data_IF_779822977105
#
_entry.id   IF_779822977105
#
_cell.length_a   1.000
_cell.length_b   1.000
_cell.length_c   1.000
_cell.angle_alpha   90.00
_cell.angle_beta   90.00
_cell.angle_gamma   90.00
#
_symmetry.space_group_name_H-M   'P 1'
#
loop_
_entity.id
_entity.type
_entity.pdbx_description
1 polymer ?
#
# COMPACT_ATOMS: atom_id res chain seq x y z
N UNK A 1 18.60 9.94 -34.27
CA UNK A 1 18.59 8.20 -34.05
C UNK A 1 19.65 7.85 -33.60
N UNK A 2 20.14 8.01 -32.48
CA UNK A 2 21.62 6.93 -31.63
C UNK A 2 21.06 5.79 -32.00
N UNK A 3 22.65 5.18 -32.73
CA UNK A 3 22.73 3.84 -32.87
C UNK A 3 22.88 3.12 -31.54
N UNK A 4 21.97 1.89 -31.60
CA UNK A 4 21.38 1.37 -30.12
C UNK A 4 22.93 -0.06 -30.74
N UNK A 5 23.45 0.10 -29.65
CA UNK A 5 24.78 -0.43 -29.48
C UNK A 5 24.64 -1.70 -28.37
N UNK A 6 24.06 -2.80 -29.32
CA UNK A 6 23.35 -4.07 -28.75
C UNK A 6 24.82 -4.79 -28.14
N UNK A 7 25.10 -4.21 -27.41
CA UNK A 7 25.88 -4.71 -25.62
C UNK A 7 25.12 -5.98 -25.44
N UNK A 8 25.39 -7.24 -25.52
CA UNK A 8 24.62 -8.23 -25.25
C UNK A 8 24.84 -8.35 -23.57
N UNK A 9 24.24 -7.59 -22.60
CA UNK A 9 24.39 -8.43 -21.26
C UNK A 9 23.69 -9.71 -20.78
N UNK A 10 24.47 -10.62 -20.13
CA UNK A 10 24.21 -12.00 -19.63
C UNK A 10 23.40 -11.70 -18.56
N UNK A 11 22.10 -11.82 -18.62
CA UNK A 11 21.04 -11.67 -17.09
C UNK A 11 21.70 -13.15 -16.95
N UNK A 12 21.50 -13.27 -15.49
CA UNK A 12 22.33 -14.82 -14.68
C UNK A 12 20.64 -15.03 -14.53
N UNK A 13 19.47 -14.92 -15.21
CA UNK A 13 18.03 -15.78 -14.93
C UNK A 13 17.55 -15.29 -16.44
N UNK A 14 17.22 -16.59 -17.24
CA UNK A 14 16.44 -16.77 -18.52
C UNK A 14 14.89 -15.82 -18.27
N UNK A 15 14.54 -15.25 -19.40
CA UNK A 15 13.38 -14.51 -19.09
C UNK A 15 11.91 -14.88 -19.60
N UNK A 16 10.79 -15.50 -18.89
CA UNK A 16 9.70 -15.87 -19.42
C UNK A 16 9.13 -14.97 -20.93
N UNK A 17 8.14 -16.07 -21.18
CA UNK A 17 7.55 -15.34 -22.79
C UNK A 17 7.29 -13.89 -22.46
N UNK A 18 5.87 -13.81 -21.32
CA UNK A 18 5.37 -12.78 -20.90
C UNK A 18 6.63 -11.39 -20.69
N UNK A 19 7.60 -11.87 -20.18
CA UNK A 19 8.51 -10.90 -19.71
C UNK A 19 9.11 -10.29 -20.99
N UNK A 20 9.61 -10.94 -22.06
CA UNK A 20 10.03 -10.46 -23.60
C UNK A 20 9.04 -9.72 -23.98
N UNK A 21 7.80 -10.24 -23.79
CA UNK A 21 6.48 -9.54 -24.99
C UNK A 21 6.74 -8.14 -24.07
N UNK A 22 6.14 -7.69 -23.37
CA UNK A 22 6.37 -6.77 -22.32
C UNK A 22 7.74 -6.02 -22.48
N UNK A 23 8.63 -6.36 -22.33
CA UNK A 23 9.85 -5.39 -22.82
C UNK A 23 10.26 -5.29 -24.34
N UNK A 24 9.61 -6.11 -25.24
CA UNK A 24 9.39 -5.69 -26.81
C UNK A 24 8.85 -4.91 -27.36
N UNK A 25 7.61 -4.72 -26.20
CA UNK A 25 6.25 -3.40 -26.30
C UNK A 25 6.94 -2.25 -26.00
N UNK A 26 7.07 -2.16 -25.12
CA UNK A 26 8.23 -1.07 -24.45
C UNK A 26 9.35 -0.39 -25.83
N UNK A 27 10.17 -1.55 -26.46
CA UNK A 27 10.76 -0.63 -26.97
C UNK A 27 9.94 -0.42 -28.17
N UNK A 28 9.25 -1.21 -28.91
CA UNK A 28 8.45 -1.03 -30.32
C UNK A 28 7.79 0.62 -30.07
N UNK A 29 6.74 1.01 -28.78
CA UNK A 29 5.97 2.29 -28.29
C UNK A 29 6.92 2.77 -27.11
N UNK A 30 7.80 3.38 -27.22
CA UNK A 30 9.04 3.82 -26.46
C UNK A 30 8.68 5.38 -25.89
N UNK A 31 7.27 6.30 -26.13
CA UNK A 31 6.30 7.18 -25.65
C UNK A 31 4.86 6.72 -25.51
N UNK A 32 4.74 5.69 -24.94
CA UNK A 32 3.61 5.32 -24.61
C UNK A 32 3.43 4.77 -23.07
N UNK A 33 1.99 4.37 -22.70
CA UNK A 33 2.22 3.91 -21.40
C UNK A 33 1.96 2.22 -21.19
N UNK A 34 2.87 1.66 -20.32
CA UNK A 34 2.45 -0.20 -20.60
C UNK A 34 1.88 -0.56 -19.11
N UNK A 35 0.67 -0.69 -19.44
CA UNK A 35 0.19 -1.34 -18.50
C UNK A 35 0.24 -3.14 -18.01
N UNK A 36 0.56 -3.22 -17.46
CA UNK A 36 0.86 -5.11 -16.42
C UNK A 36 0.17 -5.41 -15.77
N UNK A 37 -1.01 -5.83 -15.22
CA UNK A 37 -1.51 -6.90 -14.45
C UNK A 37 -1.13 -8.09 -14.41
N UNK A 38 -0.98 -8.62 -13.08
CA UNK A 38 0.20 -9.86 -12.51
C UNK A 38 -0.82 -10.37 -11.67
N UNK A 39 -0.63 -11.56 -11.56
CA UNK A 39 -0.65 -12.29 -9.89
C UNK A 39 0.73 -11.89 -9.10
N UNK A 40 0.49 -12.68 -7.94
CA UNK A 40 1.84 -13.00 -7.52
C UNK A 40 2.57 -13.66 -7.76
N UNK A 41 3.84 -13.82 -7.47
CA UNK A 41 4.98 -14.40 -8.03
C UNK A 41 5.24 -15.05 -9.44
N UNK A 42 5.14 -13.82 -10.40
CA UNK A 42 5.20 -14.36 -11.88
C UNK A 42 6.28 -13.06 -12.35
N UNK A 43 7.06 -12.76 -11.36
CA UNK A 43 8.54 -12.43 -11.85
C UNK A 43 8.01 -10.75 -11.94
N UNK A 44 7.17 -9.65 -11.73
CA UNK A 44 6.90 -8.52 -12.01
C UNK A 44 8.10 -7.81 -11.76
N UNK A 45 8.73 -7.79 -10.23
CA UNK A 45 9.84 -7.11 -9.89
C UNK A 45 10.95 -7.18 -11.27
N UNK A 46 11.20 -8.11 -11.60
CA UNK A 46 12.56 -8.89 -12.37
C UNK A 46 12.35 -7.99 -13.93
N UNK A 47 11.09 -7.77 -13.90
CA UNK A 47 10.60 -7.37 -15.35
C UNK A 47 10.48 -5.47 -15.20
N UNK A 48 10.68 -5.13 -13.91
CA UNK A 48 10.79 -3.79 -13.92
C UNK A 48 12.62 -3.62 -13.71
N UNK A 49 13.44 -4.35 -13.19
CA UNK A 49 15.06 -4.41 -12.91
C UNK A 49 15.34 -4.87 -14.46
N UNK A 50 14.77 -5.44 -15.03
CA UNK A 50 15.46 -5.97 -16.58
C UNK A 50 15.30 -4.49 -17.60
N UNK A 51 13.99 -3.63 -17.30
CA UNK A 51 14.26 -2.60 -17.83
C UNK A 51 14.72 -1.28 -17.39
N UNK A 52 14.44 -1.02 -16.49
CA UNK A 52 15.71 -0.33 -15.47
C UNK A 52 17.13 -0.41 -16.14
N UNK A 53 17.72 -1.68 -16.28
CA UNK A 53 19.17 -2.05 -16.56
C UNK A 53 19.27 -1.85 -17.96
N UNK A 54 18.12 -2.38 -18.82
CA UNK A 54 18.05 -1.66 -20.12
C UNK A 54 18.17 -0.18 -20.68
N UNK A 55 17.43 0.17 -19.92
CA UNK A 55 17.66 1.65 -20.37
C UNK A 55 18.58 2.59 -19.67
N UNK A 56 18.89 2.13 -18.86
CA UNK A 56 20.35 2.37 -18.17
C UNK A 56 21.64 2.15 -19.11
N UNK A 57 21.86 0.85 -19.48
CA UNK A 57 23.09 0.16 -20.59
C UNK A 57 22.90 0.89 -21.68
N UNK A 58 21.62 1.17 -22.23
CA UNK A 58 21.74 1.68 -23.38
C UNK A 58 21.64 2.75 -23.74
N UNK A 59 20.79 3.66 -22.59
CA UNK A 59 20.27 5.10 -23.42
C UNK A 59 21.19 5.82 -22.36
N UNK A 60 22.81 6.36 -22.96
CA UNK A 60 23.74 6.99 -21.79
C UNK A 60 22.74 8.48 -21.67
N UNK A 61 23.22 9.15 -20.18
CA UNK A 61 22.83 9.75 -19.82
C UNK A 61 21.73 9.73 -19.28
N UNK A 62 20.76 8.95 -19.18
CA UNK A 62 19.28 8.23 -19.26
C UNK A 62 19.33 8.58 -17.27
N UNK A 63 18.26 9.25 -17.00
CA UNK A 63 17.52 9.23 -15.53
C UNK A 63 16.16 8.26 -15.54
N UNK A 64 16.71 7.36 -14.83
CA UNK A 64 15.38 5.90 -14.74
C UNK A 64 14.75 5.90 -13.32
N UNK A 65 13.49 5.94 -12.96
CA UNK A 65 12.93 6.28 -11.83
C UNK A 65 12.15 4.78 -12.07
N UNK A 66 11.91 4.66 -10.46
CA UNK A 66 11.29 3.49 -10.05
C UNK A 66 10.09 4.07 -8.87
N UNK A 67 9.13 3.75 -8.56
CA UNK A 67 8.48 4.34 -7.63
C UNK A 67 7.15 2.95 -7.39
N UNK A 68 7.37 2.67 -5.85
CA UNK A 68 7.39 1.72 -5.18
C UNK A 68 6.29 2.13 -3.90
N UNK A 69 5.11 1.66 -3.39
CA UNK A 69 4.74 1.83 -2.56
C UNK A 69 5.41 2.77 -1.23
N UNK A 70 6.20 1.12 -0.62
CA UNK A 70 7.27 1.61 0.53
C UNK A 70 8.69 1.81 -0.03
N UNK A 71 8.97 2.16 1.33
CA UNK A 71 10.58 2.50 0.95
C UNK A 71 11.27 1.03 0.90
N UNK A 72 10.78 0.15 1.66
CA UNK A 72 11.21 -0.75 1.75
C UNK A 72 11.58 -2.10 0.61
N UNK A 73 10.05 -1.98 -0.25
CA UNK A 73 9.95 -2.20 -1.79
C UNK A 73 11.14 -1.92 -2.20
N UNK A 74 11.28 -0.72 -2.72
CA UNK A 74 12.72 0.15 -3.37
C UNK A 74 14.18 -0.27 -3.02
N UNK A 75 14.07 0.05 -1.74
CA UNK A 75 15.25 -0.88 -0.89
C UNK A 75 15.91 -2.26 -1.01
N UNK A 76 14.79 -3.04 -1.70
CA UNK A 76 14.77 -4.60 -2.02
C UNK A 76 15.11 -4.60 -3.43
N UNK A 77 14.23 -3.78 -4.46
CA UNK A 77 14.40 -3.76 -5.68
C UNK A 77 16.23 -2.82 -6.23
N UNK A 78 16.63 -1.74 -5.14
CA UNK A 78 17.69 -0.96 -5.43
C UNK A 78 19.10 -2.22 -5.38
N UNK A 79 19.15 -3.58 -4.07
CA UNK A 79 19.52 -3.94 -3.61
C UNK A 79 20.10 -5.31 -4.83
N UNK A 80 18.91 -5.62 -5.40
CA UNK A 80 19.09 -6.16 -6.58
C UNK A 80 19.71 -6.22 -8.01
N UNK A 81 19.10 -4.87 -8.20
CA UNK A 81 19.59 -4.39 -9.64
C UNK A 81 21.64 -3.52 -9.06
N UNK A 82 22.02 -3.09 -7.81
CA UNK A 82 23.11 -3.42 -7.17
C UNK A 82 23.71 -4.28 -7.18
N UNK A 83 23.88 -5.56 -6.89
CA UNK A 83 24.10 -6.73 -7.07
C UNK A 83 24.68 -7.21 -8.61
N UNK A 84 23.69 -6.84 -8.99
CA UNK A 84 23.47 -7.27 -10.98
C UNK A 84 24.70 -6.37 -11.73
N UNK A 85 24.66 -4.81 -11.16
CA UNK A 85 25.49 -4.16 -11.89
C UNK A 85 27.36 -4.08 -11.62
N UNK A 86 27.36 -4.04 -10.13
CA UNK A 86 28.49 -3.78 -9.33
C UNK A 86 29.66 -4.52 -9.89
N UNK A 87 29.98 -5.47 -10.34
CA UNK A 87 30.60 -6.02 -10.65
C UNK A 87 31.32 -5.63 -12.52
N UNK A 88 30.54 -4.87 -13.24
CA UNK A 88 30.48 -4.65 -14.51
C UNK A 88 31.34 -3.49 -14.67
N UNK A 89 31.80 -3.52 -15.80
CA UNK A 89 32.50 -1.63 -16.53
C UNK A 89 31.97 -0.71 -16.01
N UNK A 90 31.13 -0.55 -16.46
CA UNK A 90 29.53 0.45 -16.82
C UNK A 90 29.47 1.06 -15.01
N UNK A 91 29.65 0.31 -13.82
CA UNK A 91 29.18 0.73 -12.66
C UNK A 91 30.03 1.79 -12.03
N UNK A 92 29.67 2.60 -11.58
CA UNK A 92 30.19 3.74 -10.98
C UNK A 92 30.20 4.12 -9.57
N UNK A 93 28.88 3.91 -8.94
CA UNK A 93 28.54 3.79 -7.41
C UNK A 93 26.73 3.83 -7.07
N UNK A 94 26.73 3.56 -6.14
CA UNK A 94 25.69 3.24 -5.54
C UNK A 94 25.44 3.85 -4.62
N UNK A 95 24.23 5.00 -3.69
CA UNK A 95 24.43 5.35 -2.36
C UNK A 95 23.09 4.36 -2.11
N UNK A 96 23.26 4.08 -0.80
CA UNK A 96 21.84 3.58 -0.12
C UNK A 96 21.26 4.26 1.20
N UNK A 97 21.16 5.81 1.02
CA UNK A 97 20.70 6.69 1.71
C UNK A 97 19.53 7.09 0.78
N UNK A 98 20.28 7.60 -0.53
CA UNK A 98 19.24 8.32 -1.00
C UNK A 98 18.50 7.21 -1.92
N UNK A 99 19.22 5.83 -2.38
CA UNK A 99 18.60 4.54 -3.24
C UNK A 99 18.63 5.22 -4.79
N UNK A 100 20.04 5.62 -5.19
CA UNK A 100 20.71 5.78 -6.17
C UNK A 100 21.72 4.76 -6.76
N UNK A 101 21.45 4.65 -7.50
CA UNK A 101 23.09 3.75 -8.82
C UNK A 101 23.28 4.83 -9.85
N UNK A 102 24.59 5.00 -9.98
CA UNK A 102 24.86 5.81 -10.96
C UNK A 102 25.92 5.16 -11.87
N UNK A 103 25.72 4.73 -13.37
CA UNK A 103 26.54 4.38 -14.70
C UNK A 103 27.53 5.03 -15.10
N UNK A 104 29.08 4.86 -15.08
CA UNK A 104 30.32 5.00 -15.92
C UNK A 104 29.41 6.04 -17.37
N UNK A 105 28.71 5.91 -18.23
CA UNK A 105 27.62 6.34 -18.99
C UNK A 105 26.90 7.66 -19.06
N UNK A 106 27.06 8.07 -17.38
CA UNK A 106 26.32 9.05 -17.44
C UNK A 106 24.36 8.78 -16.71
N UNK A 107 24.35 7.21 -16.74
CA UNK A 107 22.90 7.34 -16.40
C UNK A 107 22.65 7.50 -14.94
N UNK A 108 21.49 7.04 -14.50
CA UNK A 108 21.20 6.72 -13.17
C UNK A 108 19.76 5.79 -12.93
N UNK A 109 19.24 5.18 -12.31
CA UNK A 109 18.55 4.87 -11.56
C UNK A 109 18.33 5.45 -10.27
N UNK A 110 16.88 5.91 -10.02
CA UNK A 110 16.47 6.27 -8.98
C UNK A 110 15.53 5.50 -8.16
N UNK A 111 15.45 5.18 -6.96
CA UNK A 111 14.28 4.37 -6.45
C UNK A 111 13.45 5.45 -5.34
N UNK A 112 12.37 5.71 -5.24
CA UNK A 112 11.46 6.18 -4.68
C UNK A 112 10.55 5.54 -4.25
N UNK A 113 10.05 6.23 -3.24
CA UNK A 113 8.70 5.58 -2.77
C UNK A 113 7.49 6.44 -2.69
N UNK A 114 6.27 6.25 -2.65
CA UNK A 114 5.08 6.78 -2.79
C UNK A 114 4.32 7.41 -1.19
N UNK A 115 5.06 7.17 -0.18
CA UNK A 115 4.77 7.38 1.08
C UNK A 115 5.53 8.84 1.10
N UNK A 116 6.39 9.26 0.64
CA UNK A 116 7.41 10.38 0.55
C UNK A 116 7.25 11.43 -0.50
N UNK A 117 5.96 12.04 -1.05
CA UNK A 117 5.15 12.79 -1.90
C UNK A 117 5.95 13.72 -2.68
N UNK A 118 5.87 14.28 -1.33
CA UNK A 118 7.28 15.66 -1.27
C UNK A 118 8.69 15.59 -1.94
N UNK A 119 9.45 13.74 -1.84
CA UNK A 119 10.69 14.59 -2.74
C UNK A 119 10.45 13.61 -4.24
N UNK A 120 9.09 13.52 -4.37
CA UNK A 120 8.78 13.03 -5.90
C UNK A 120 8.54 14.21 -7.06
N UNK A 121 8.52 15.42 -6.12
CA UNK A 121 8.25 16.44 -7.85
C UNK A 121 9.56 16.96 -7.69
N UNK A 122 9.29 17.68 -9.05
CA UNK A 122 11.20 18.07 -9.55
C UNK A 122 11.64 17.42 -10.40
N UNK A 123 11.18 16.04 -10.23
CA UNK A 123 12.29 14.97 -10.82
C UNK A 123 11.97 14.99 -12.59
N UNK A 124 12.72 14.76 -13.76
CA UNK A 124 12.53 14.32 -15.39
C UNK A 124 13.16 13.19 -14.97
N UNK A 125 12.50 12.47 -16.02
CA UNK A 125 12.99 11.29 -16.75
C UNK A 125 13.22 11.20 -17.77
N UNK A 126 14.54 10.84 -18.58
CA UNK A 126 15.00 11.00 -19.88
C UNK A 126 14.94 9.29 -20.14
N UNK A 127 15.08 8.17 -19.19
CA UNK A 127 15.00 6.78 -19.38
C UNK A 127 13.51 6.43 -19.78
N UNK A 128 13.10 5.72 -18.52
CA UNK A 128 11.80 5.24 -18.83
C UNK A 128 11.31 5.33 -16.75
N UNK A 129 10.05 5.55 -16.44
CA UNK A 129 9.42 5.50 -15.22
C UNK A 129 8.73 4.21 -14.75
N UNK A 130 8.69 3.61 -13.85
CA UNK A 130 8.54 2.24 -13.32
C UNK A 130 7.67 2.58 -12.39
N UNK A 131 6.06 2.28 -11.95
CA UNK A 131 5.46 2.06 -11.03
C UNK A 131 5.41 0.88 -10.86
N UNK A 132 5.89 0.10 -9.36
CA UNK A 132 5.58 -0.80 -8.77
C UNK A 132 4.33 -0.76 -8.03
N UNK A 133 3.46 -2.40 -8.00
CA UNK A 133 2.45 -2.29 -7.43
C UNK A 133 1.56 -1.15 -7.39
N UNK A 134 1.31 -0.58 -8.75
CA UNK A 134 0.42 0.41 -8.88
C UNK A 134 -1.02 0.80 -8.20
N UNK A 135 -2.04 -0.41 -8.37
CA UNK A 135 -3.20 -0.59 -7.49
C UNK A 135 -3.07 0.03 -6.43
N UNK A 136 -1.79 -0.14 -5.40
CA UNK A 136 -1.73 -0.15 -3.70
C UNK A 136 -1.21 1.52 -3.73
N UNK A 137 -1.12 2.29 -4.67
CA UNK A 137 -0.65 3.90 -4.99
C UNK A 137 -1.92 4.67 -4.74
N UNK A 138 -1.99 5.75 -4.19
CA UNK A 138 -2.80 6.83 -4.25
C UNK A 138 -2.99 7.54 -5.79
N UNK A 139 -4.11 7.09 -6.55
CA UNK A 139 -4.03 7.82 -7.55
C UNK A 139 -3.56 9.21 -7.83
N UNK A 140 -3.67 10.04 -6.60
CA UNK A 140 -3.01 11.78 -7.21
C UNK A 140 -1.74 11.44 -7.37
N UNK A 141 -1.15 10.49 -6.33
CA UNK A 141 0.10 10.19 -6.35
C UNK A 141 0.77 9.57 -7.79
N UNK A 142 0.11 8.66 -8.47
CA UNK A 142 0.51 8.41 -9.91
C UNK A 142 0.14 9.50 -10.63
N UNK A 143 -0.46 10.35 -10.64
CA UNK A 143 -1.09 11.55 -11.21
C UNK A 143 0.15 12.29 -11.27
N UNK A 144 0.55 12.15 -9.96
CA UNK A 144 2.03 13.78 -10.11
C UNK A 144 3.07 13.39 -10.80
N UNK A 145 3.07 11.78 -10.77
CA UNK A 145 4.62 11.66 -11.40
C UNK A 145 4.56 11.63 -13.15
N UNK A 146 3.00 11.51 -13.44
CA UNK A 146 3.04 11.20 -15.42
C UNK A 146 3.84 12.46 -15.67
N UNK A 147 3.97 13.79 -15.56
CA UNK A 147 4.46 15.16 -16.29
C UNK A 147 6.22 14.60 -15.78
N UNK A 148 6.40 13.94 -15.58
CA UNK A 148 7.91 13.38 -15.10
C UNK A 148 8.93 13.28 -16.48
N UNK A 149 7.99 12.55 -17.24
CA UNK A 149 8.12 12.47 -18.91
C UNK A 149 8.22 12.62 -20.00
N UNK A 150 6.98 13.84 -19.45
CA UNK A 150 6.12 14.41 -21.03
C UNK A 150 7.08 15.58 -21.43
N UNK A 151 8.09 15.96 -20.80
CA UNK A 151 9.64 16.94 -21.56
C UNK A 151 10.20 15.93 -22.73
N UNK A 152 10.48 14.49 -22.14
CA UNK A 152 11.19 13.80 -22.61
C UNK A 152 10.67 11.96 -23.70
N UNK A 153 9.25 12.37 -23.63
CA UNK A 153 8.15 11.17 -23.90
C UNK A 153 9.02 10.25 -23.63
N UNK A 154 9.33 9.93 -22.80
CA UNK A 154 9.96 8.60 -22.29
C UNK A 154 8.94 7.06 -21.61
N UNK A 155 8.96 6.29 -21.78
CA UNK A 155 7.74 5.42 -22.00
C UNK A 155 7.46 5.55 -20.27
N UNK A 156 6.12 4.68 -19.72
CA UNK A 156 6.17 4.75 -18.46
C UNK A 156 5.66 2.96 -18.27
N UNK A 157 5.94 2.47 -17.35
CA UNK A 157 5.98 0.90 -17.45
C UNK A 157 5.09 1.13 -16.00
N UNK A 158 3.94 0.45 -15.44
CA UNK A 158 2.83 -0.16 -15.00
C UNK A 158 2.89 -1.42 -14.47
N UNK A 159 3.13 -1.99 -13.21
CA UNK A 159 3.10 -2.85 -12.92
C UNK A 159 2.26 -3.00 -11.47
N UNK A 160 1.43 -4.13 -11.47
CA UNK A 160 0.35 -4.57 -10.14
C UNK A 160 -0.28 -5.42 -10.38
N UNK A 161 -0.43 -6.43 -9.18
CA UNK A 161 -1.40 -7.17 -8.80
C UNK A 161 -2.59 -6.35 -8.55
N UNK A 162 -3.41 -6.78 -9.72
CA UNK A 162 -5.22 -6.27 -9.12
C UNK A 162 -5.76 -6.02 -8.51
N UNK A 163 -5.99 -5.04 -7.86
CA UNK A 163 -7.09 -4.71 -6.53
C UNK A 163 -8.25 -4.79 -7.47
N UNK A 164 -9.07 -3.34 -7.35
CA UNK A 164 -10.50 -2.98 -7.70
C UNK A 164 -11.04 -2.30 -8.49
N UNK A 165 -12.03 -2.57 -9.31
CA UNK A 165 -12.62 -2.43 -10.52
C UNK A 165 -12.71 -0.82 -10.33
N UNK A 166 -11.51 -0.10 -10.14
CA UNK A 166 -11.89 1.37 -10.08
C UNK A 166 -10.04 1.72 -9.79
N UNK A 167 -9.71 3.16 -9.75
CA UNK A 167 -8.67 3.57 -10.61
C UNK A 167 -7.70 3.69 -10.84
N UNK A 168 -6.72 4.42 -10.88
CA UNK A 168 -6.07 4.68 -12.62
C UNK A 168 -5.58 3.11 -12.83
N UNK A 169 -5.10 2.44 -11.99
CA UNK A 169 -4.34 0.95 -12.66
C UNK A 169 -5.31 0.63 -13.57
N UNK A 170 -6.66 0.53 -12.65
CA UNK A 170 -7.88 -0.23 -13.61
C UNK A 170 -7.98 0.09 -14.82
N UNK A 171 -8.22 1.84 -14.64
CA UNK A 171 -8.67 2.92 -15.54
C UNK A 171 -7.68 2.48 -17.04
N UNK A 172 -5.86 3.11 -16.73
CA UNK A 172 -5.40 2.43 -17.57
C UNK A 172 -5.15 1.03 -18.11
N UNK A 173 -5.49 0.11 -17.03
CA UNK A 173 -5.50 -1.39 -18.34
C UNK A 173 -6.22 -1.34 -19.30
N UNK A 174 -7.69 -0.60 -18.72
CA UNK A 174 -8.78 -1.09 -19.84
C UNK A 174 -8.59 -0.03 -20.48
N UNK A 175 -7.68 1.31 -20.49
CA UNK A 175 -7.51 1.96 -21.91
C UNK A 175 -6.67 0.67 -22.71
N UNK A 176 -5.82 0.37 -22.31
CA UNK A 176 -4.83 -0.73 -23.02
C UNK A 176 -5.63 -1.91 -23.64
N UNK A 177 -6.68 -2.55 -22.86
CA UNK A 177 -7.25 -3.67 -24.07
C UNK A 177 -8.26 -2.68 -24.40
N UNK A 178 -8.64 -1.88 -24.46
CA UNK A 178 -9.66 -1.12 -25.84
C UNK A 178 -9.25 -0.42 -26.51
N UNK A 179 -7.44 -0.95 -26.42
CA UNK A 179 -7.28 -0.12 -27.57
C UNK A 179 -6.78 1.62 -27.91
N UNK A 180 -6.58 2.47 -26.65
CA UNK A 180 -6.23 3.76 -26.34
C UNK A 180 -5.36 3.77 -26.95
N UNK A 181 -5.43 5.10 -28.10
CA UNK A 181 -3.93 5.46 -28.13
C UNK A 181 -2.88 5.90 -26.97
N UNK A 182 -1.49 5.61 -26.90
CA UNK A 182 -0.69 5.76 -25.98
C UNK A 182 -0.86 4.54 -24.76
N UNK A 183 -1.41 3.56 -24.93
CA UNK A 183 -1.33 2.94 -23.63
C UNK A 183 -1.60 1.18 -24.37
N UNK A 184 -0.62 0.81 -23.45
CA UNK A 184 -0.52 -0.72 -23.94
C UNK A 184 -0.95 -1.68 -22.58
N UNK A 185 -1.90 -2.50 -22.47
CA UNK A 185 -2.86 -3.27 -21.52
C UNK A 185 -1.46 -4.89 -21.86
N UNK A 186 -1.16 -5.86 -21.00
CA UNK A 186 -0.61 -6.61 -20.52
C UNK A 186 -1.16 -7.50 -19.86
N UNK A 187 -1.82 -8.53 -19.52
CA UNK A 187 -2.31 -9.44 -18.66
C UNK A 187 -1.08 -10.75 -18.59
N UNK A 188 -0.42 -11.29 -17.49
CA UNK A 188 0.16 -12.08 -17.83
C UNK A 188 -0.25 -13.73 -17.01
N UNK A 189 -2.11 -13.18 -16.80
CA UNK A 189 -2.52 -14.61 -16.67
C UNK A 189 -2.91 -15.06 -17.99
N UNK A 190 -3.04 -14.99 -19.32
CA UNK A 190 -2.78 -15.40 -20.43
C UNK A 190 -1.72 -15.91 -20.67
N UNK A 191 -0.73 -16.20 -20.02
CA UNK A 191 0.85 -16.93 -20.10
C UNK A 191 0.61 -18.37 -19.41
N UNK A 192 1.11 -18.99 -19.51
CA UNK A 192 1.14 -20.19 -18.85
C UNK A 192 2.89 -19.80 -17.60
N UNK A 193 2.28 -19.85 -16.32
CA UNK A 193 3.13 -19.47 -15.53
C UNK A 193 2.72 -20.53 -14.36
N UNK A 194 2.28 -21.79 -14.90
CA UNK A 194 2.09 -22.81 -14.02
C UNK A 194 3.60 -23.73 -13.30
N UNK A 195 4.74 -23.52 -13.93
CA UNK A 195 5.93 -23.68 -13.17
C UNK A 195 6.48 -22.59 -12.29
N UNK A 196 5.43 -21.45 -12.12
CA UNK A 196 5.83 -20.27 -11.01
C UNK A 196 4.83 -20.75 -9.54
N UNK A 197 3.97 -21.24 -9.91
CA UNK A 197 2.77 -21.48 -8.74
C UNK A 197 2.09 -22.84 -9.01
N UNK A 198 2.58 -23.94 -8.32
CA UNK A 198 1.53 -25.16 -8.56
C UNK A 198 0.13 -25.07 -8.37
N UNK A 199 -0.53 -25.88 -8.64
CA UNK A 199 -2.30 -26.10 -8.75
C UNK A 199 -2.63 -26.68 -7.10
N UNK A 200 -1.48 -27.26 -6.31
CA UNK A 200 -1.37 -28.12 -5.41
C UNK A 200 -1.16 -26.67 -4.35
N UNK A 201 -0.17 -25.84 -4.32
CA UNK A 201 -0.22 -24.40 -3.43
C UNK A 201 -1.23 -23.56 -3.94
N UNK A 202 -1.65 -23.28 -4.55
CA UNK A 202 -3.00 -22.72 -5.31
C UNK A 202 -4.19 -23.18 -4.67
N UNK A 203 -4.41 -24.41 -4.53
CA UNK A 203 -5.71 -24.52 -3.79
C UNK A 203 -5.18 -24.84 -2.02
N UNK A 204 -4.58 -24.96 -1.56
CA UNK A 204 -3.62 -24.59 -0.23
C UNK A 204 -4.02 -23.31 0.29
N UNK A 205 -3.71 -21.74 -1.06
CA UNK A 205 -4.39 -20.53 -0.51
C UNK A 205 -5.68 -20.47 -0.61
N UNK A 206 -6.20 -20.75 -1.63
CA UNK A 206 -7.94 -20.97 -1.93
C UNK A 206 -8.58 -21.18 -0.11
N UNK A 207 -7.82 -21.70 0.66
CA UNK A 207 -8.36 -22.40 1.65
C UNK A 207 -7.87 -21.69 2.93
N UNK A 208 -6.88 -20.48 2.31
CA UNK A 208 -5.85 -19.77 3.58
C UNK A 208 -6.36 -18.20 3.65
N UNK A 209 -6.98 -18.07 2.81
CA UNK A 209 -7.59 -15.95 2.49
C UNK A 209 -8.66 -16.05 2.33
N UNK A 210 -9.17 -14.94 2.23
CA UNK A 210 -10.81 -14.87 1.76
C UNK A 210 -10.61 -14.93 0.37
N UNK A 211 -12.20 -14.98 -0.47
CA UNK A 211 -12.29 -15.03 -1.69
C UNK A 211 -11.82 -14.56 -2.31
N UNK A 212 -12.20 -13.00 -1.61
CA UNK A 212 -11.85 -11.65 -2.30
C UNK A 212 -10.26 -11.36 -2.66
N UNK A 213 -9.37 -11.23 -1.68
CA UNK A 213 -7.71 -11.77 -2.03
C UNK A 213 -7.43 -12.81 -2.77
N UNK A 214 -8.10 -14.10 -2.85
CA UNK A 214 -7.46 -15.31 -3.63
C UNK A 214 -7.84 -14.96 -5.09
N UNK A 215 -8.78 -14.35 -5.33
CA UNK A 215 -9.22 -13.76 -6.53
C UNK A 215 -8.11 -12.51 -7.17
N UNK A 216 -7.70 -11.69 -6.32
CA UNK A 216 -6.94 -10.67 -6.54
C UNK A 216 -5.27 -11.53 -7.06
N UNK A 217 -5.30 -11.81 -6.01
CA UNK A 217 -3.72 -11.99 -5.51
C UNK A 217 -3.37 -13.75 -6.39
N UNK A 218 -3.85 -14.15 -6.11
CA UNK A 218 -3.87 -15.51 -7.28
C UNK A 218 -4.04 -15.47 -8.51
N UNK A 219 -5.23 -15.09 -8.46
CA UNK A 219 -6.39 -15.53 -9.98
C UNK A 219 -6.10 -14.06 -10.67
N UNK A 220 -5.33 -13.21 -10.27
CA UNK A 220 -5.13 -12.13 -11.11
C UNK A 220 -6.32 -11.21 -11.49
N UNK A 221 -7.83 -11.31 -10.80
CA UNK A 221 -8.69 -10.88 -11.31
C UNK A 221 -9.09 -9.58 -10.52
N UNK A 222 -9.08 -8.60 -11.18
CA UNK A 222 -9.90 -7.22 -10.32
C UNK A 222 -11.23 -7.51 -9.56
N UNK A 223 -11.35 -6.74 -8.25
CA UNK A 223 -12.31 -7.59 -7.59
C UNK A 223 -13.40 -6.06 -7.28
N UNK A 224 -14.72 -6.37 -6.73
CA UNK A 224 -15.69 -5.33 -6.25
C UNK A 224 -14.67 -4.78 -5.21
N UNK A 225 -14.97 -3.87 -4.57
CA UNK A 225 -14.53 -3.14 -3.26
C UNK A 225 -15.81 -3.43 -2.11
N UNK A 226 -16.02 -4.70 -1.98
CA UNK A 226 -17.01 -5.31 -1.10
C UNK A 226 -16.18 -5.90 0.25
N UNK A 227 -17.33 -6.05 1.04
CA UNK A 227 -16.24 -7.46 2.08
C UNK A 227 -18.11 -8.46 2.72
N UNK A 228 -17.35 -9.68 2.83
CA UNK A 228 -18.50 -9.92 3.33
C UNK A 228 -18.97 -10.13 5.04
N UNK A 229 -17.95 -9.62 5.38
CA UNK A 229 -18.26 -8.70 6.94
C UNK A 229 -18.69 -7.79 7.07
N UNK A 230 -18.57 -6.50 6.25
CA UNK A 230 -18.55 -5.01 5.95
C UNK A 230 -19.50 -4.69 4.96
N UNK A 231 -20.09 -5.05 4.19
CA UNK A 231 -20.69 -4.94 2.84
C UNK A 231 -19.87 -4.17 2.25
N UNK A 232 -20.90 -3.53 1.14
CA UNK A 232 -20.53 -2.76 0.03
C UNK A 232 -19.74 -1.14 0.76
N UNK A 233 -18.58 -1.61 0.64
CA UNK A 233 -17.65 -0.59 1.57
C UNK A 233 -17.72 0.64 0.41
N UNK A 234 -17.96 0.54 -0.88
CA UNK A 234 -17.70 1.88 -1.58
C UNK A 234 -19.21 2.56 -1.80
N UNK A 235 -20.19 2.13 -0.85
CA UNK A 235 -21.69 2.61 -1.16
C UNK A 235 -21.29 3.48 0.42
N UNK A 236 -20.22 3.20 1.62
CA UNK A 236 -20.25 4.28 2.54
C UNK A 236 -19.27 5.43 2.57
N UNK A 237 -18.69 5.60 0.94
CA UNK A 237 -18.13 6.39 1.23
C UNK A 237 -18.62 7.67 0.81
N UNK A 238 -20.03 8.48 1.02
CA UNK A 238 -20.52 9.49 1.49
C UNK A 238 -20.43 10.90 0.25
N UNK A 239 -18.81 11.10 0.75
CA UNK A 239 -18.00 12.20 0.09
C UNK A 239 -18.45 13.32 0.81
N UNK A 240 -19.53 13.68 2.33
CA UNK A 240 -19.44 14.88 2.89
C UNK A 240 -19.44 14.85 4.13
N UNK A 241 -18.98 15.61 4.71
CA UNK A 241 -18.14 15.53 6.10
C UNK A 241 -18.95 16.59 6.50
N UNK A 242 -20.05 16.68 8.03
CA UNK A 242 -20.62 17.58 8.54
C UNK A 242 -19.91 17.93 9.56
N UNK A 243 -19.91 19.87 9.75
CA UNK A 243 -18.67 20.11 10.39
C UNK A 243 -19.46 19.65 11.98
N UNK A 244 -18.25 19.35 12.72
CA UNK A 244 -18.72 18.81 13.98
C UNK A 244 -18.62 19.12 15.19
N UNK A 245 -18.92 19.45 16.47
CA UNK A 245 -17.61 19.55 17.28
C UNK A 245 -16.93 17.92 18.22
N UNK A 246 -17.60 17.64 18.55
CA UNK A 246 -17.33 16.08 19.27
C UNK A 246 -16.38 15.33 17.75
N UNK A 247 -15.15 15.07 18.43
CA UNK A 247 -14.28 14.15 17.52
C UNK A 247 -13.55 12.64 18.62
N UNK A 248 -13.59 11.65 18.35
CA UNK A 248 -13.22 10.47 18.88
C UNK A 248 -12.08 9.85 17.99
N UNK A 249 -10.72 9.98 18.78
CA UNK A 249 -9.42 9.26 17.77
C UNK A 249 -9.37 7.36 18.37
N UNK A 250 -9.17 6.49 17.41
CA UNK A 250 -8.70 5.30 17.65
C UNK A 250 -7.45 5.46 17.19
N UNK A 251 -6.57 4.53 17.98
CA UNK A 251 -5.00 4.57 17.92
C UNK A 251 -5.16 2.82 18.19
N UNK A 252 -4.31 2.10 17.17
CA UNK A 252 -4.11 1.04 17.23
C UNK A 252 -2.55 0.84 17.29
N UNK A 253 -1.46 0.62 18.04
CA UNK A 253 -0.01 0.76 18.35
C UNK A 253 0.47 -0.25 17.72
N UNK A 254 1.26 0.01 16.68
CA UNK A 254 2.54 -1.24 16.30
C UNK A 254 3.53 -1.61 17.70
N UNK A 255 3.44 -3.15 17.69
CA UNK A 255 4.38 -3.17 18.77
C UNK A 255 6.18 -3.55 18.86
N UNK A 256 6.23 -2.79 17.79
CA UNK A 256 7.81 -2.81 17.52
C UNK A 256 8.54 -4.00 16.80
N UNK A 257 7.52 -4.96 16.28
CA UNK A 257 8.54 -5.99 16.01
C UNK A 257 9.96 -6.18 14.90
N UNK A 258 10.69 -6.38 15.21
CA UNK A 258 11.62 -5.82 14.09
C UNK A 258 12.14 -7.55 13.99
N UNK A 259 11.18 -8.36 13.69
CA UNK A 259 11.12 -9.87 13.29
C UNK A 259 11.23 -9.93 12.15
N UNK A 260 13.03 -10.05 11.61
CA UNK A 260 12.92 -10.70 10.07
C UNK A 260 12.35 -11.26 8.98
N UNK A 261 11.61 -10.29 8.10
CA UNK A 261 11.50 -11.10 7.11
C UNK A 261 9.36 -10.43 6.77
N UNK A 262 9.08 -10.34 7.89
CA UNK A 262 7.25 -9.42 7.73
C UNK A 262 7.33 -7.70 7.25
N UNK A 263 6.75 -7.61 6.61
CA UNK A 263 6.19 -5.84 6.63
C UNK A 263 5.85 -5.44 8.48
N UNK A 264 6.80 -4.23 8.56
CA UNK A 264 6.25 -4.29 10.14
C UNK A 264 4.56 -3.78 10.65
N UNK A 265 4.68 -4.30 11.87
CA UNK A 265 3.23 -3.33 12.53
C UNK A 265 2.84 -1.94 12.01
N UNK A 266 2.04 -1.38 11.49
CA UNK A 266 1.91 -0.41 11.55
C UNK A 266 1.24 -0.37 13.10
N UNK A 267 1.86 1.62 13.24
CA UNK A 267 0.62 2.47 14.46
C UNK A 267 -0.24 3.02 13.50
N UNK A 268 -1.71 2.58 14.33
CA UNK A 268 -2.48 3.09 12.81
C UNK A 268 -3.43 4.32 13.84
N UNK A 269 -4.06 5.33 13.24
CA UNK A 269 -4.95 6.11 13.92
C UNK A 269 -6.45 6.55 12.55
N UNK A 270 -7.60 6.72 13.56
CA UNK A 270 -8.43 6.76 13.09
C UNK A 270 -9.79 7.77 13.89
N UNK A 271 -9.73 9.19 13.28
CA UNK A 271 -10.50 10.06 13.39
C UNK A 271 -12.24 9.88 13.03
N UNK A 272 -13.48 9.58 13.67
CA UNK A 272 -13.97 10.15 13.50
C UNK A 272 -15.36 10.92 14.49
N UNK A 273 -16.34 11.49 13.84
CA UNK A 273 -17.05 12.45 14.15
C UNK A 273 -18.43 12.58 14.95
N UNK A 274 -19.07 12.97 15.66
CA UNK A 274 -20.09 12.64 16.30
C UNK A 274 -21.08 12.11 15.50
N UNK A 275 -20.94 12.38 13.92
CA UNK A 275 -22.02 11.59 13.06
C UNK A 275 -21.49 10.56 12.39
N UNK A 276 -20.59 9.52 12.90
CA UNK A 276 -19.67 8.38 12.25
C UNK A 276 -19.49 8.67 11.08
N UNK A 277 -18.73 10.12 10.62
CA UNK A 277 -17.96 10.31 9.46
C UNK A 277 -16.69 10.03 9.82
N UNK A 278 -15.84 9.77 8.95
CA UNK A 278 -14.44 9.39 9.03
C UNK A 278 -13.93 10.29 8.51
N UNK A 279 -13.06 11.33 9.16
CA UNK A 279 -12.49 12.04 9.14
C UNK A 279 -11.04 11.82 8.77
N UNK A 280 -10.06 11.38 9.22
CA UNK A 280 -9.01 10.77 9.23
C UNK A 280 -9.03 9.64 9.10
N UNK A 281 -7.97 9.07 8.74
CA UNK A 281 -7.21 7.44 8.79
C UNK A 281 -5.75 7.36 8.11
N UNK A 282 -5.27 7.13 8.64
CA UNK A 282 -3.73 6.54 8.63
C UNK A 282 -2.83 5.42 9.13
N UNK A 283 -2.30 4.78 8.57
CA UNK A 283 -0.68 3.95 9.57
C UNK A 283 0.33 4.42 8.61
N UNK A 284 1.37 4.37 9.60
CA UNK A 284 2.56 4.38 9.20
C UNK A 284 3.46 3.66 10.76
N UNK A 285 5.02 3.24 10.17
CA UNK A 285 6.18 2.51 11.22
C UNK A 285 7.36 2.89 10.97
N UNK A 286 7.11 4.50 10.52
CA UNK A 286 8.76 4.83 10.30
C UNK A 286 9.07 5.90 11.55
N UNK A 287 8.37 5.82 12.67
CA UNK A 287 8.62 6.99 13.70
C UNK A 287 9.21 6.00 15.45
N UNK A 288 9.80 6.80 15.80
CA UNK A 288 10.14 5.70 16.92
C UNK A 288 8.70 6.02 17.91
N UNK A 289 9.12 5.78 19.14
CA UNK A 289 8.26 6.04 20.14
C UNK A 289 7.50 7.59 20.47
N UNK A 290 8.56 8.14 20.38
CA UNK A 290 8.73 9.59 20.84
C UNK A 290 7.69 10.31 20.26
N UNK A 291 8.58 10.34 18.82
CA UNK A 291 8.22 11.15 17.57
C UNK A 291 6.37 10.53 17.50
N UNK A 292 6.06 8.80 17.40
CA UNK A 292 4.87 8.29 17.44
C UNK A 292 3.54 9.07 18.18
N UNK A 293 4.21 9.34 19.59
CA UNK A 293 3.01 10.49 20.82
C UNK A 293 3.39 11.46 20.16
N UNK A 294 4.34 12.21 19.98
CA UNK A 294 3.71 13.70 19.60
C UNK A 294 3.03 13.52 17.86
N UNK A 295 3.39 12.80 17.05
CA UNK A 295 2.41 12.84 16.29
C UNK A 295 1.30 12.46 16.20
N UNK A 296 0.79 11.62 17.57
CA UNK A 296 -0.70 11.34 17.85
C UNK A 296 -1.26 12.57 18.56
N UNK A 297 0.02 14.05 19.34
CA UNK A 297 -0.64 14.94 20.06
C UNK A 297 -0.94 15.83 19.08
N UNK A 298 -0.30 15.65 18.20
CA UNK A 298 -0.49 16.67 17.25
C UNK A 298 -1.67 16.54 16.12
N UNK A 299 -2.02 15.75 15.61
CA UNK A 299 -3.30 15.03 15.38
C UNK A 299 -4.03 15.62 16.46
N UNK A 300 -4.64 14.74 17.67
CA UNK A 300 -5.40 15.41 18.48
C UNK A 300 -5.65 16.81 18.62
N UNK A 301 -4.89 17.91 18.74
CA UNK A 301 -4.75 19.38 18.57
C UNK A 301 -5.30 19.66 17.40
N UNK A 302 -5.15 19.38 15.58
CA UNK A 302 -5.40 19.96 14.59
C UNK A 302 -6.98 19.32 14.28
N UNK A 303 -7.38 18.25 14.68
CA UNK A 303 -8.89 17.77 14.69
C UNK A 303 -9.45 17.85 15.87
N UNK A 304 -9.22 18.73 16.52
CA UNK A 304 -9.80 18.90 18.04
C UNK A 304 -10.13 17.58 18.80
N UNK A 305 -9.71 16.38 18.95
CA UNK A 305 -10.11 15.58 19.18
C UNK A 305 -10.25 15.60 20.71
N UNK A 306 -11.64 15.01 21.75
CA UNK A 306 -12.25 15.25 22.78
C UNK A 306 -12.04 13.97 23.21
N UNK A 307 -11.87 12.45 22.77
CA UNK A 307 -11.56 11.23 22.95
C UNK A 307 -10.56 10.63 22.72
N UNK A 308 -9.51 10.08 23.17
CA UNK A 308 -9.10 9.18 22.10
C UNK A 308 -8.78 8.17 22.89
N UNK A 309 -9.23 6.34 22.23
CA UNK A 309 -9.10 5.11 22.57
C UNK A 309 -8.38 4.56 21.83
N UNK A 310 -7.12 4.01 23.13
CA UNK A 310 -6.13 3.54 22.63
C UNK A 310 -5.93 1.74 23.21
N UNK A 311 -5.27 1.18 22.42
CA UNK A 311 -4.88 -0.66 22.79
C UNK A 311 -4.26 -0.61 24.10
N UNK A 312 -4.01 -1.22 25.10
CA UNK A 312 -3.20 -1.45 25.98
C UNK A 312 -2.20 -2.60 26.33
N UNK A 313 -2.78 -3.26 25.08
CA UNK A 313 -1.50 -4.61 24.92
C UNK A 313 -0.27 -4.47 24.67
N UNK A 314 0.61 -5.21 25.58
CA UNK A 314 1.70 -5.48 25.32
C UNK A 314 2.32 -4.21 25.77
N UNK A 315 3.18 -3.62 24.87
CA UNK A 315 4.04 -2.30 25.33
C UNK A 315 3.07 -1.12 25.56
N UNK A 316 1.96 -1.46 25.15
CA UNK A 316 0.60 -0.07 25.44
C UNK A 316 0.73 0.79 26.36
N UNK A 317 0.49 0.24 27.52
CA UNK A 317 0.63 0.47 28.91
C UNK A 317 1.55 1.78 29.16
N UNK A 318 3.00 1.57 28.49
CA UNK A 318 3.90 2.78 28.64
C UNK A 318 3.86 4.16 28.00
N UNK A 319 3.40 3.58 26.44
CA UNK A 319 2.59 4.75 25.70
C UNK A 319 1.79 5.18 26.22
N UNK A 320 0.76 4.76 26.60
CA UNK A 320 -0.37 5.55 27.41
C UNK A 320 0.14 6.18 28.30
N UNK A 321 1.07 5.97 29.16
CA UNK A 321 1.12 6.72 30.44
C UNK A 321 2.29 8.07 29.88
N UNK A 322 2.84 7.85 28.92
CA UNK A 322 3.48 9.12 28.27
C UNK A 322 2.35 10.15 27.82
N UNK A 323 1.85 9.21 26.95
CA UNK A 323 0.79 10.57 26.29
C UNK A 323 0.11 10.79 27.19
N UNK A 324 -0.79 10.53 28.10
CA UNK A 324 -1.30 11.18 29.01
C UNK A 324 -0.52 12.20 30.08
N UNK A 325 0.34 11.83 30.26
CA UNK A 325 1.83 13.48 30.88
C UNK A 325 1.79 14.05 29.75
N UNK A 326 2.29 13.79 28.61
CA UNK A 326 2.54 14.92 27.55
C UNK A 326 1.38 15.85 27.49
N UNK A 327 0.28 15.21 27.49
CA UNK A 327 -1.27 15.95 26.86
C UNK A 327 -1.14 16.64 28.45
N UNK A 328 -1.39 16.31 29.77
CA UNK A 328 -1.65 17.22 30.94
C UNK A 328 -0.81 18.48 30.72
N UNK A 329 0.79 18.14 30.53
CA UNK A 329 1.76 19.11 30.48
C UNK A 329 1.64 19.92 29.45
N UNK A 330 0.96 20.12 28.20
CA UNK A 330 0.69 20.39 27.44
C UNK A 330 -0.97 21.25 27.36
N UNK A 331 -1.71 20.94 28.87
CA UNK A 331 -2.50 21.65 28.56
C UNK A 331 -4.42 21.39 27.91
N UNK A 332 -4.08 20.08 26.96
CA UNK A 332 -4.80 19.82 26.38
C UNK A 332 -6.10 18.66 26.75
N UNK A 333 -7.28 19.02 26.22
CA UNK A 333 -8.34 18.64 26.80
C UNK A 333 -8.38 17.73 25.84
N UNK A 334 -8.39 16.24 26.29
CA UNK A 334 -8.55 15.03 25.39
C UNK A 334 -8.26 13.84 26.55
N UNK A 335 -9.68 13.65 26.54
CA UNK A 335 -9.71 12.33 27.23
C UNK A 335 -9.34 10.89 27.08
N UNK A 336 -8.22 10.51 27.68
CA UNK A 336 -7.50 8.66 27.07
C UNK A 336 -8.84 7.61 27.90
N UNK A 337 -9.12 6.87 27.05
CA UNK A 337 -10.07 5.61 26.87
C UNK A 337 -9.03 4.41 26.38
N UNK A 338 -8.48 3.56 27.71
CA UNK A 338 -8.21 2.61 27.69
C UNK A 338 -8.72 1.07 26.74
N UNK A 339 -7.81 0.48 26.16
CA UNK A 339 -8.55 -0.59 25.53
C UNK A 339 -8.08 -1.66 26.00
N UNK A 340 -8.19 -2.83 26.52
CA UNK A 340 -7.34 -3.96 26.24
C UNK A 340 -8.43 -5.41 25.43
N UNK A 341 -7.21 -5.37 24.27
CA UNK A 341 -8.03 -6.67 23.14
C UNK A 341 -7.35 -7.75 23.58
N UNK A 342 -8.93 -8.44 23.63
CA UNK A 342 -9.01 -10.12 23.75
C UNK A 342 -10.03 -10.40 22.52
N UNK A 343 -9.75 -12.01 22.60
CA UNK A 343 -10.77 -12.24 21.26
C UNK A 343 -12.40 -12.12 21.62
N UNK A 344 -12.90 -11.92 22.64
CA UNK A 344 -14.30 -11.29 23.00
C UNK A 344 -14.34 -10.17 22.88
N UNK A 345 -13.21 -9.26 23.21
CA UNK A 345 -13.51 -7.74 23.22
C UNK A 345 -13.37 -7.44 21.67
N UNK A 346 -12.18 -8.04 20.75
CA UNK A 346 -11.84 -7.62 19.25
C UNK A 346 -13.31 -7.78 18.91
N UNK A 347 -13.81 -8.89 18.78
CA UNK A 347 -15.56 -9.66 18.44
C UNK A 347 -16.07 -8.29 18.65
N UNK A 348 -16.72 -8.13 20.10
CA UNK A 348 -17.52 -6.86 19.90
C UNK A 348 -17.21 -5.67 19.32
N UNK A 349 -16.01 -5.18 19.19
CA UNK A 349 -16.00 -3.71 18.00
C UNK A 349 -16.30 -4.24 16.77
N UNK A 350 -15.68 -5.41 16.31
CA UNK A 350 -15.60 -5.64 14.85
C UNK A 350 -17.32 -6.15 14.46
N UNK A 351 -18.15 -6.58 15.25
CA UNK A 351 -19.28 -6.84 15.18
C UNK A 351 -20.10 -5.48 15.04
N UNK A 352 -19.96 -4.77 16.23
CA UNK A 352 -20.34 -3.45 15.70
C UNK A 352 -19.84 -2.66 15.09
N UNK A 353 -18.60 -2.40 14.54
CA UNK A 353 -18.22 -1.97 13.06
C UNK A 353 -19.40 -2.32 11.75
N UNK A 354 -19.34 -3.27 11.96
CA UNK A 354 -19.95 -4.38 10.99
C UNK A 354 -21.38 -4.40 11.07
N UNK A 355 -22.16 -4.04 12.00
CA UNK A 355 -23.40 -3.80 12.37
C UNK A 355 -23.49 -2.12 11.27
N UNK A 356 -22.75 -1.05 12.00
CA UNK A 356 -22.86 0.50 11.27
C UNK A 356 -22.77 0.66 9.74
N UNK A 357 -21.70 -0.31 9.18
CA UNK A 357 -21.30 -0.90 7.95
C UNK A 357 -22.49 -1.16 7.24
N UNK A 358 -22.93 -1.96 7.41
CA UNK A 358 -24.26 -3.14 6.92
C UNK A 358 -25.89 -1.98 6.65
N UNK A 359 -25.89 -1.22 7.85
CA UNK A 359 -26.88 -0.54 8.15
C UNK A 359 -26.66 1.14 7.30
N UNK A 360 -25.56 1.54 6.87
CA UNK A 360 -24.99 2.71 6.40
C UNK A 360 -25.40 3.68 7.15
N UNK A 361 -24.71 3.74 8.58
CA UNK A 361 -24.73 4.54 9.79
C UNK A 361 -23.39 5.28 9.83
N UNK A 362 -22.77 4.69 9.03
CA UNK A 362 -21.02 5.54 9.52
C UNK A 362 -20.92 5.67 7.70
N UNK A 363 -19.74 6.68 7.45
CA UNK A 363 -19.08 7.15 6.38
C UNK A 363 -18.00 6.97 6.40
N UNK A 364 -17.42 6.65 5.60
CA UNK A 364 -15.63 6.20 5.56
C UNK A 364 -15.03 6.95 4.32
N UNK A 365 -14.26 7.46 4.59
CA UNK A 365 -12.69 7.61 3.15
C UNK A 365 -12.40 6.94 1.89
N UNK A 366 -12.51 6.83 0.97
CA UNK A 366 -12.35 6.07 -0.05
C UNK A 366 -10.75 5.73 0.14
N UNK A 367 -10.38 4.61 1.16
CA UNK A 367 -8.69 4.60 1.04
C UNK A 367 -8.37 3.21 0.96
N UNK A 368 -8.12 2.48 0.10
CA UNK A 368 -7.50 1.72 -0.46
C UNK A 368 -7.04 0.40 0.16
N UNK A 369 -6.38 0.86 1.50
CA UNK A 369 -5.44 0.59 2.36
C UNK A 369 -6.46 -0.14 3.04
N UNK A 370 -7.71 1.12 4.09
CA UNK A 370 -8.88 0.59 4.74
C UNK A 370 -9.66 -0.75 3.87
N UNK A 371 -9.71 -0.32 3.26
CA UNK A 371 -10.87 -1.49 2.29
C UNK A 371 -10.31 -3.30 2.21
N UNK A 372 -8.66 -2.74 1.69
CA UNK A 372 -8.46 -3.86 1.72
C UNK A 372 -8.48 -4.62 2.88
N UNK A 373 -7.94 -4.16 3.76
CA UNK A 373 -7.72 -4.76 5.09
C UNK A 373 -9.13 -4.67 5.90
N UNK A 374 -10.28 -4.11 5.75
CA UNK A 374 -11.48 -4.36 6.01
C UNK A 374 -12.22 -6.02 5.35
N UNK A 375 -11.80 -5.89 4.05
CA UNK A 375 -12.08 -7.03 3.19
C UNK A 375 -11.30 -8.61 3.31
N UNK A 376 -10.13 -8.35 4.13
CA UNK A 376 -9.38 -9.48 4.57
C UNK A 376 -9.95 -10.01 5.89
N UNK A 377 -10.76 -9.72 6.53
CA UNK A 377 -11.53 -9.90 7.97
C UNK A 377 -12.13 -11.78 7.24
N UNK A 378 -11.59 -12.08 8.30
CA UNK A 378 -12.54 -13.46 8.43
C UNK A 378 -13.11 -13.94 9.13
N UNK A 379 -14.28 -14.70 10.01
CA UNK A 379 -15.05 -15.51 10.48
C UNK A 379 -14.19 -16.73 10.56
N UNK A 380 -14.23 -16.99 11.70
CA UNK A 380 -13.45 -18.33 12.09
C UNK A 380 -14.06 -19.22 13.28
N UNK A 381 -14.27 -20.29 13.38
CA UNK A 381 -14.80 -20.96 14.56
C UNK A 381 -14.03 -21.97 15.11
N UNK A 382 -14.01 -21.55 16.24
CA UNK A 382 -12.76 -22.43 17.13
C UNK A 382 -13.22 -23.98 17.60
N UNK A 383 -12.44 -24.56 17.93
CA UNK A 383 -12.76 -25.84 17.95
C UNK A 383 -13.92 -26.14 19.52
N UNK A 384 -13.97 -25.04 20.25
CA UNK A 384 -14.91 -24.37 21.35
C UNK A 384 -16.00 -24.08 21.00
N UNK A 385 -16.12 -24.09 19.83
CA UNK A 385 -17.25 -23.67 18.92
C UNK A 385 -17.40 -21.58 19.37
N UNK A 386 -16.71 -21.06 19.53
CA UNK A 386 -16.51 -19.41 19.66
C UNK A 386 -15.87 -18.44 18.00
N UNK A 387 -16.83 -17.76 17.27
CA UNK A 387 -16.32 -17.15 16.78
C UNK A 387 -15.47 -15.84 17.01
N UNK A 388 -14.47 -16.26 15.97
CA UNK A 388 -13.57 -15.57 16.47
C UNK A 388 -13.06 -14.03 14.98
N UNK A 389 -13.08 -13.10 14.97
CA UNK A 389 -12.23 -12.50 13.90
C UNK A 389 -11.06 -11.97 14.07
N UNK A 390 -10.58 -12.86 12.87
CA UNK A 390 -9.04 -12.60 12.39
C UNK A 390 -9.21 -11.84 11.07
N UNK A 391 -6.94 -11.62 10.72
CA UNK A 391 -7.04 -11.02 9.57
C UNK A 391 -6.81 -12.35 8.93
N UNK A 392 -7.70 -12.74 7.49
CA UNK A 392 -7.65 -13.96 6.49
C UNK A 392 -5.57 -14.33 5.78
N UNK A 393 -5.24 -13.36 6.02
CA UNK A 393 -3.76 -13.12 5.20
C UNK A 393 -2.74 -12.90 6.30
N UNK A 394 -1.40 -13.31 6.67
CA UNK A 394 -0.47 -13.14 7.65
C UNK A 394 0.65 -11.65 7.38
N UNK A 395 -0.50 -11.15 5.70
CA UNK A 395 0.53 -9.85 4.89
C UNK A 395 -0.33 -9.07 4.94
N UNK A 396 -1.35 -9.29 5.05
CA UNK A 396 -2.36 -7.74 5.64
C UNK A 396 -2.86 -7.33 6.95
N UNK A 397 -2.30 -7.08 7.56
CA UNK A 397 -2.83 -6.22 8.51
C UNK A 397 -4.12 -5.99 9.16
N UNK A 398 -4.64 -5.41 10.32
CA UNK A 398 -6.00 -5.27 10.29
C UNK A 398 -6.30 -3.69 11.37
N UNK A 399 -4.33 -3.54 11.51
CA UNK A 399 -4.35 -2.31 12.32
C UNK A 399 -5.11 -1.01 11.99
N UNK A 400 -5.65 -0.35 10.66
CA UNK A 400 -6.70 0.89 10.18
C UNK A 400 -8.30 0.49 10.29
N UNK A 401 -8.63 -0.92 10.30
CA UNK A 401 -9.58 -1.35 10.84
C UNK A 401 -9.91 -1.56 12.72
N UNK A 402 -9.01 -1.96 12.84
CA UNK A 402 -9.01 -1.78 14.57
C UNK A 402 -9.10 -0.16 15.04
N UNK A 403 -8.32 0.87 14.78
CA UNK A 403 -8.25 1.92 14.95
C UNK A 403 -9.60 2.31 14.91
N UNK A 404 -10.30 2.19 13.41
CA UNK A 404 -11.64 2.77 13.21
C UNK A 404 -12.94 2.21 13.87
N UNK A 405 -12.21 1.11 14.31
CA UNK A 405 -13.35 0.39 15.63
C UNK A 405 -13.02 0.76 16.87
N UNK A 406 -11.85 1.04 17.52
CA UNK A 406 -11.57 1.83 18.34
C UNK A 406 -12.26 3.39 18.66
N UNK A 407 -12.00 4.30 17.34
CA UNK A 407 -12.86 5.58 17.51
C UNK A 407 -14.74 5.45 17.36
N UNK A 408 -14.97 3.96 16.55
CA UNK A 408 -16.35 3.83 16.86
C UNK A 408 -17.07 3.56 18.26
N UNK A 409 -15.89 2.94 19.01
CA UNK A 409 -16.30 2.34 20.23
C UNK A 409 -16.45 3.86 21.43
N UNK A 410 -15.33 4.91 20.98
CA UNK A 410 -15.24 5.78 21.87
C UNK A 410 -16.02 6.57 22.08
N UNK A 411 -16.91 6.90 21.06
CA UNK A 411 -18.40 7.18 20.83
C UNK A 411 -19.27 6.91 21.84
N UNK A 412 -19.61 5.66 22.17
CA UNK A 412 -20.25 5.04 23.00
C UNK A 412 -19.61 5.56 24.61
N UNK A 413 -18.47 6.01 25.09
CA UNK A 413 -17.90 5.73 26.10
C UNK A 413 -18.28 7.54 26.31
N UNK A 414 -18.77 7.70 27.43
CA UNK A 414 -19.30 9.08 28.07
C UNK A 414 -20.47 9.88 27.73
N UNK A 415 -21.62 8.88 27.13
CA UNK A 415 -23.21 9.25 27.54
C UNK A 415 -23.82 8.85 28.90
N UNK A 416 -22.82 8.33 29.32
CA UNK A 416 -23.39 8.17 31.18
C UNK A 416 -22.72 8.28 32.26
N UNK A 417 -22.72 9.71 32.06
CA UNK A 417 -22.36 10.82 33.58
C UNK A 417 -23.10 12.24 33.46
N UNK A 418 -24.61 12.10 33.85
CA UNK A 418 -25.30 12.63 33.78
C UNK A 418 -26.86 12.49 34.59
N UNK A 419 -26.29 12.30 36.47
CA UNK A 419 -26.83 12.00 37.19
C UNK A 419 -26.56 11.87 38.29
#
# INVERSE_FOLDING_TARGET
>A
MGKIISKKIKLGYTLFPHQKDIISGILKYPNDIHVVKSRRQTGKSITIETVLMLFSINKSGSCNIVISPTLGQGRKMFKEIKNALQNLPLFKSANGTTLEIELTNGSSILFKSAEQSDGLRGNTVTGILCIDECAYIKDEIVYSCLPFVDANKSPVLIVSTPLFKSGVFYDFYMNGLNGVSGFHGYDICDYDTSALLSKERLEMYRQSVSSQIFRSDYLGQFIEESSEIFGDLKKLCKGVIHQSKTKVMGVDWSTGGLDSGKDPDETALAILNEFRELEYIEGFSDKDTNQTIDYIINKIIEYNVEKCVVETNSMGRVYIDILKKKIALRGIRCQIFEFTTTNDSKREIIEDLAVHCNNGTISLIDDKKLFLQMMNFVVKKTPSGKITYESGSSNIHDDLCLALAFSLYGQKKGTYNIR
#
